data_IF_097508491094
#
_entry.id   IF_097508491094
#
_cell.length_a   1.000
_cell.length_b   1.000
_cell.length_c   1.000
_cell.angle_alpha   90.00
_cell.angle_beta   90.00
_cell.angle_gamma   90.00
#
_symmetry.space_group_name_H-M   'P 1'
#
loop_
_entity.id
_entity.type
_entity.pdbx_description
1 polymer ?
#
# COMPACT_ATOMS: atom_id res chain seq x y z
N UNK A 1 62.42 70.23 -9.56
CA UNK A 1 62.58 69.24 -9.95
C UNK A 1 61.05 68.60 -9.45
N UNK A 2 60.07 67.82 -10.31
CA UNK A 2 59.22 66.68 -10.17
C UNK A 2 59.55 65.78 -9.98
N UNK A 3 59.48 64.72 -9.30
CA UNK A 3 59.76 63.36 -9.60
C UNK A 3 57.56 62.47 -9.41
N UNK A 4 57.65 62.16 -10.80
CA UNK A 4 56.38 61.52 -11.23
C UNK A 4 56.08 59.96 -10.44
N UNK A 5 55.68 59.80 -9.51
CA UNK A 5 55.34 58.60 -8.79
C UNK A 5 54.04 57.68 -9.62
N UNK A 6 54.48 56.72 -10.53
CA UNK A 6 53.78 55.76 -11.26
C UNK A 6 53.03 55.03 -10.63
N UNK A 7 51.72 54.77 -10.22
CA UNK A 7 50.97 53.95 -9.24
C UNK A 7 50.79 52.64 -10.52
N UNK A 8 51.01 51.73 -10.54
CA UNK A 8 50.28 50.46 -10.84
C UNK A 8 49.34 49.31 -10.61
N UNK A 9 48.05 49.36 -10.84
CA UNK A 9 47.00 49.14 -10.65
C UNK A 9 46.95 47.80 -11.25
N UNK A 10 46.55 46.74 -10.27
CA UNK A 10 47.05 45.21 -10.43
C UNK A 10 45.38 45.28 -10.74
N UNK A 11 44.93 44.67 -11.85
CA UNK A 11 43.71 43.88 -12.00
C UNK A 11 43.89 42.55 -11.75
N UNK A 12 43.39 42.07 -10.64
CA UNK A 12 42.88 40.84 -10.12
C UNK A 12 41.81 39.91 -11.38
N UNK A 13 42.45 39.19 -12.01
CA UNK A 13 41.22 38.45 -12.94
C UNK A 13 40.72 37.51 -11.84
N UNK A 14 39.66 37.74 -11.17
CA UNK A 14 38.62 36.56 -10.89
C UNK A 14 38.21 35.89 -11.74
N UNK A 15 39.25 34.67 -11.94
CA UNK A 15 38.16 33.81 -12.95
C UNK A 15 37.09 33.05 -12.05
N UNK A 16 35.74 33.41 -12.12
CA UNK A 16 34.70 32.67 -11.84
C UNK A 16 34.44 31.02 -12.95
N UNK A 17 35.45 29.99 -11.79
CA UNK A 17 35.00 28.77 -12.83
C UNK A 17 33.64 28.45 -12.68
N UNK A 18 32.54 29.16 -13.35
CA UNK A 18 31.31 27.72 -13.36
C UNK A 18 31.26 26.78 -13.24
N UNK A 19 31.17 26.17 -12.32
CA UNK A 19 31.06 24.36 -12.55
C UNK A 19 29.59 24.37 -12.95
N UNK A 20 29.78 24.15 -14.19
CA UNK A 20 28.48 23.35 -14.88
C UNK A 20 28.75 21.99 -14.29
N UNK A 21 27.74 21.49 -13.06
CA UNK A 21 27.78 20.67 -13.03
C UNK A 21 26.67 19.93 -14.16
N UNK A 22 26.94 19.25 -14.88
CA UNK A 22 26.83 18.52 -16.16
C UNK A 22 25.47 17.22 -15.06
N UNK A 23 24.73 17.75 -14.89
CA UNK A 23 23.60 16.77 -14.96
C UNK A 23 23.43 15.99 -15.78
N UNK A 24 23.73 15.01 -16.17
CA UNK A 24 23.30 13.98 -17.64
C UNK A 24 22.23 13.96 -16.82
N UNK A 25 21.21 13.66 -17.52
CA UNK A 25 19.90 12.95 -17.42
C UNK A 25 20.14 11.77 -17.69
N UNK A 26 20.85 11.31 -16.56
CA UNK A 26 21.06 9.30 -17.34
C UNK A 26 19.76 8.63 -16.91
N UNK A 27 18.60 8.99 -17.71
CA UNK A 27 17.37 8.36 -18.04
C UNK A 27 17.60 7.20 -16.86
N UNK A 28 16.69 6.62 -16.28
CA UNK A 28 16.12 5.47 -16.16
C UNK A 28 16.54 4.46 -16.90
N UNK A 29 17.28 3.25 -16.41
CA UNK A 29 16.36 2.27 -17.18
C UNK A 29 15.60 1.32 -17.32
N UNK A 30 13.95 2.16 -17.23
CA UNK A 30 12.71 2.43 -17.45
C UNK A 30 12.54 2.54 -18.96
N UNK A 31 11.00 1.91 -19.07
CA UNK A 31 10.52 1.69 -20.46
C UNK A 31 10.10 2.84 -20.54
N UNK A 32 9.72 3.64 -19.86
CA UNK A 32 9.41 5.30 -20.11
C UNK A 32 10.67 6.70 -19.90
N UNK A 33 11.86 5.65 -19.42
CA UNK A 33 12.87 6.57 -19.43
C UNK A 33 12.49 7.47 -17.82
N UNK A 34 11.43 7.46 -16.98
CA UNK A 34 10.73 7.73 -15.47
C UNK A 34 11.76 7.13 -14.88
N UNK A 35 11.77 7.79 -13.36
CA UNK A 35 11.73 7.35 -12.05
C UNK A 35 11.25 6.22 -12.03
N UNK A 36 11.69 4.72 -11.44
CA UNK A 36 11.13 3.80 -10.97
C UNK A 36 9.72 4.38 -9.82
N UNK A 37 8.56 3.27 -10.00
CA UNK A 37 7.33 4.00 -8.67
C UNK A 37 7.88 2.93 -7.52
N UNK A 38 8.21 3.31 -6.01
CA UNK A 38 8.62 2.21 -5.41
C UNK A 38 7.14 2.19 -4.49
N UNK A 39 7.14 1.13 -4.19
CA UNK A 39 5.71 0.07 -3.45
C UNK A 39 5.76 -0.55 -2.26
N UNK A 40 5.30 0.58 -1.10
CA UNK A 40 5.39 -0.26 0.01
C UNK A 40 4.56 -1.05 0.04
N UNK A 41 5.49 -2.11 0.07
CA UNK A 41 4.52 -3.82 -0.06
C UNK A 41 4.10 -4.10 1.45
N UNK A 42 2.45 -4.21 1.59
CA UNK A 42 2.13 -4.28 2.76
C UNK A 42 2.07 -3.12 4.15
N UNK A 43 2.59 -2.07 3.44
CA UNK A 43 3.37 -1.01 4.18
C UNK A 43 4.74 -0.89 4.56
N UNK A 44 5.38 -0.45 5.47
CA UNK A 44 6.73 -1.02 6.18
C UNK A 44 6.65 -2.13 6.94
N UNK A 45 6.61 -3.03 6.15
CA UNK A 45 6.43 -4.32 6.82
C UNK A 45 7.62 -5.05 7.04
N UNK A 46 8.67 -4.47 7.06
CA UNK A 46 10.07 -5.06 7.69
C UNK A 46 10.06 -4.54 8.91
N UNK A 47 9.40 -3.14 9.10
CA UNK A 47 9.84 -2.57 10.50
C UNK A 47 8.50 -2.23 11.42
N UNK A 48 7.00 -2.82 10.72
CA UNK A 48 5.56 -2.95 11.39
C UNK A 48 4.90 -4.04 11.15
N UNK A 49 3.77 -4.49 11.81
CA UNK A 49 2.75 -5.61 11.39
C UNK A 49 2.44 -4.78 10.21
N UNK A 50 2.56 -6.37 9.56
CA UNK A 50 1.53 -6.08 7.77
C UNK A 50 0.13 -5.60 8.01
N UNK A 51 0.10 -4.08 6.75
CA UNK A 51 -1.44 -3.95 6.69
C UNK A 51 -1.90 -3.28 7.99
N UNK A 52 -0.94 -2.43 8.22
CA UNK A 52 -1.59 -1.62 9.51
C UNK A 52 -1.58 0.16 8.93
N UNK A 53 -2.86 1.72 9.58
CA UNK A 53 -2.07 2.30 9.06
C UNK A 53 -0.76 2.97 9.25
N UNK A 54 -0.38 3.13 10.44
CA UNK A 54 1.09 2.90 10.73
C UNK A 54 2.33 2.31 10.35
N UNK A 55 2.15 1.58 9.54
CA UNK A 55 2.65 0.52 8.79
C UNK A 55 2.81 1.41 7.25
N UNK A 56 1.45 1.54 6.67
CA UNK A 56 1.30 2.23 5.81
C UNK A 56 2.18 3.94 5.51
N UNK A 57 1.96 4.68 6.86
CA UNK A 57 2.12 5.60 6.99
C UNK A 57 3.50 5.86 7.35
N UNK A 58 4.56 4.82 7.97
CA UNK A 58 5.75 4.84 7.71
C UNK A 58 6.39 4.51 6.34
N UNK A 59 5.52 3.60 5.63
CA UNK A 59 6.43 3.41 4.07
C UNK A 59 6.31 4.87 3.21
N UNK A 60 4.94 6.06 3.35
CA UNK A 60 5.31 6.55 2.77
C UNK A 60 6.33 7.77 3.18
N UNK A 61 6.36 8.17 4.79
CA UNK A 61 7.32 8.84 5.53
C UNK A 61 9.18 7.76 5.01
N UNK A 62 9.37 6.91 4.24
CA UNK A 62 10.30 6.19 3.70
C UNK A 62 10.54 6.82 2.09
N UNK A 63 9.57 7.21 1.46
CA UNK A 63 9.62 7.31 0.58
C UNK A 63 8.83 6.81 -0.84
N UNK A 64 7.82 5.64 -0.36
CA UNK A 64 7.21 5.10 -0.80
C UNK A 64 5.84 6.30 -1.73
N UNK A 65 5.76 5.59 -3.36
CA UNK A 65 5.26 6.51 -4.17
C UNK A 65 3.47 5.80 -4.30
N UNK A 66 3.30 4.68 -3.61
CA UNK A 66 1.85 3.56 -3.72
C UNK A 66 2.54 3.32 -2.47
N UNK A 67 1.23 2.77 -1.64
CA UNK A 67 1.42 1.98 -0.74
C UNK A 67 0.26 0.62 -1.22
N UNK A 68 0.48 -0.31 -0.68
CA UNK A 68 -0.44 -1.88 -0.89
C UNK A 68 -0.62 -2.33 -0.17
N UNK A 69 -2.40 -1.87 -0.13
CA UNK A 69 -2.96 -3.04 0.83
C UNK A 69 -3.86 -4.57 -0.16
N UNK A 70 -3.61 -5.76 0.48
CA UNK A 70 -4.36 -6.60 0.26
C UNK A 70 -5.61 -7.39 1.17
N UNK A 71 -6.84 -7.23 0.13
CA UNK A 71 -8.36 -7.15 0.63
C UNK A 71 -8.80 -7.93 0.19
N UNK A 72 -9.51 -8.70 1.79
CA UNK A 72 -10.48 -9.73 2.13
C UNK A 72 -11.51 -8.66 2.82
N UNK A 73 -12.92 -9.44 2.00
CA UNK A 73 -14.24 -9.39 2.81
C UNK A 73 -14.54 -9.77 4.38
N UNK A 74 -15.09 -8.69 4.97
CA UNK A 74 -15.84 -9.16 6.37
C UNK A 74 -17.03 -9.71 5.63
N UNK A 75 -17.61 -10.35 7.11
CA UNK A 75 -18.94 -10.60 7.26
C UNK A 75 -20.27 -9.97 6.60
N UNK A 76 -19.80 -8.79 6.78
CA UNK A 76 -20.95 -7.90 6.76
C UNK A 76 -20.50 -6.92 5.16
N UNK A 77 -19.41 -7.81 4.78
CA UNK A 77 -18.97 -7.24 3.05
C UNK A 77 -17.90 -5.82 3.30
N UNK A 78 -17.59 -5.07 4.02
CA UNK A 78 -16.65 -3.96 4.31
C UNK A 78 -15.22 -5.20 3.91
N UNK A 79 -14.19 -4.02 2.72
CA UNK A 79 -13.16 -4.70 2.72
C UNK A 79 -12.23 -4.20 3.51
N UNK A 80 -11.16 -5.19 3.99
CA UNK A 80 -10.34 -4.81 5.23
C UNK A 80 -8.97 -5.30 4.57
N UNK A 81 -7.85 -4.88 4.72
CA UNK A 81 -6.41 -5.20 4.75
C UNK A 81 -5.97 -6.08 5.64
N UNK A 82 -6.06 -7.08 5.01
CA UNK A 82 -5.44 -8.29 5.32
C UNK A 82 -4.62 -9.31 4.17
N UNK A 83 -3.69 -10.17 4.26
CA UNK A 83 -2.76 -10.68 3.31
C UNK A 83 -3.74 -11.99 2.93
N UNK A 84 -4.32 -12.49 3.81
CA UNK A 84 -5.18 -14.15 3.76
C UNK A 84 -6.40 -13.87 4.46
N UNK A 85 -7.46 -14.31 3.73
CA UNK A 85 -8.63 -14.44 4.56
C UNK A 85 -9.05 -15.23 5.75
N UNK A 86 -7.68 -16.42 5.70
CA UNK A 86 -7.13 -16.84 7.29
C UNK A 86 -6.41 -15.68 8.08
N UNK A 87 -6.63 -14.98 9.11
CA UNK A 87 -6.60 -14.38 9.85
C UNK A 87 -5.86 -14.76 11.67
N UNK A 88 -5.66 -16.49 11.08
CA UNK A 88 -4.73 -16.57 12.84
C UNK A 88 -3.77 -16.27 12.71
N UNK A 89 -3.03 -16.09 11.84
CA UNK A 89 -1.16 -15.85 11.70
C UNK A 89 -0.78 -13.84 11.75
N UNK A 90 -2.00 -13.20 11.65
CA UNK A 90 -1.65 -11.96 11.45
C UNK A 90 -2.24 -10.92 12.49
N UNK A 91 -2.95 -11.65 13.46
CA UNK A 91 -4.22 -11.04 14.25
C UNK A 91 -3.83 -12.01 15.43
N UNK A 92 -4.29 -11.31 16.68
CA UNK A 92 -4.59 -11.68 18.13
C UNK A 92 -5.59 -12.49 17.85
N UNK A 93 -6.52 -12.94 17.01
CA UNK A 93 -7.41 -13.65 16.98
C UNK A 93 -7.69 -14.78 17.87
N UNK A 94 -6.46 -15.55 18.10
CA UNK A 94 -6.06 -17.12 18.42
C UNK A 94 -6.19 -16.77 20.37
N UNK A 95 -5.89 -15.53 20.87
CA UNK A 95 -5.81 -15.00 22.02
C UNK A 95 -6.74 -14.62 22.21
N UNK A 96 -8.01 -14.04 21.66
CA UNK A 96 -9.56 -13.96 22.34
C UNK A 96 -10.45 -15.00 22.91
N UNK A 97 -10.67 -15.17 24.11
CA UNK A 97 -11.74 -16.35 24.38
C UNK A 97 -13.06 -16.06 24.14
N UNK A 98 -13.36 -14.94 23.48
CA UNK A 98 -14.61 -14.51 22.92
C UNK A 98 -15.06 -15.20 21.13
N UNK A 99 -13.58 -15.70 20.41
CA UNK A 99 -14.04 -16.19 19.53
C UNK A 99 -13.11 -17.18 19.20
N UNK A 100 -13.11 -18.04 20.77
CA UNK A 100 -12.22 -19.46 20.22
C UNK A 100 -13.82 -20.53 19.85
N UNK A 101 -14.78 -20.15 19.69
CA UNK A 101 -15.65 -21.36 19.29
C UNK A 101 -15.94 -20.88 17.74
N UNK A 102 -15.06 -20.23 17.03
CA UNK A 102 -15.42 -19.91 15.53
C UNK A 102 -14.00 -20.36 14.85
N UNK A 103 -13.01 -20.67 15.49
CA UNK A 103 -12.41 -21.34 14.84
C UNK A 103 -13.03 -22.40 14.26
N UNK A 104 -12.40 -22.96 12.55
CA UNK A 104 -13.16 -23.42 11.94
C UNK A 104 -12.06 -23.94 10.35
N UNK A 105 -12.55 -24.87 9.83
CA UNK A 105 -12.33 -25.29 8.67
C UNK A 105 -12.56 -25.02 7.31
N UNK A 106 -11.94 -24.28 6.37
CA UNK A 106 -12.35 -23.82 5.24
C UNK A 106 -11.22 -24.17 4.18
N UNK A 107 -11.69 -24.15 3.04
CA UNK A 107 -11.03 -24.50 1.52
C UNK A 107 -10.97 -23.13 0.73
N UNK A 108 -9.64 -22.71 0.72
CA UNK A 108 -8.84 -21.43 0.18
C UNK A 108 -8.14 -21.96 -0.95
N UNK A 109 -8.21 -21.67 -2.40
CA UNK A 109 -7.75 -21.85 -3.22
C UNK A 109 -7.65 -23.51 -3.59
N UNK A 110 -8.39 -24.33 -2.96
CA UNK A 110 -8.16 -25.89 -3.07
C UNK A 110 -7.44 -25.95 -1.73
N UNK A 111 -6.92 -25.38 -1.02
CA UNK A 111 -5.98 -25.84 0.51
C UNK A 111 -6.85 -25.58 1.24
N UNK A 112 -7.27 -26.84 1.93
CA UNK A 112 -7.78 -26.88 3.00
C UNK A 112 -7.02 -26.34 4.98
N UNK A 113 -7.66 -25.37 4.99
CA UNK A 113 -7.33 -24.51 6.18
C UNK A 113 -8.18 -24.85 7.21
N UNK A 114 -7.13 -24.53 8.59
CA UNK A 114 -7.65 -24.29 9.71
C UNK A 114 -7.46 -22.83 10.52
N UNK A 115 -8.19 -22.03 10.78
CA UNK A 115 -8.32 -21.23 11.72
C UNK A 115 -9.32 -20.50 11.70
N UNK A 116 -9.40 -18.56 11.80
CA UNK A 116 -10.25 -18.15 11.98
C UNK A 116 -10.40 -17.09 10.70
N UNK A 117 -11.20 -17.28 9.81
CA UNK A 117 -11.49 -16.32 8.72
C UNK A 117 -12.09 -14.70 8.78
N UNK A 118 -11.03 -13.87 8.29
CA UNK A 118 -12.29 -12.85 8.17
C UNK A 118 -13.46 -12.35 7.55
N UNK A 119 -13.96 -13.36 6.77
CA UNK A 119 -15.78 -13.65 6.05
C UNK A 119 -16.28 -13.93 7.29
N UNK A 120 -15.79 -14.56 8.63
CA UNK A 120 -17.04 -14.74 9.48
C UNK A 120 -16.93 -13.74 10.86
N UNK A 121 -16.30 -12.96 10.36
CA UNK A 121 -16.14 -11.26 11.50
C UNK A 121 -17.15 -10.11 10.76
N UNK A 122 -17.66 -9.34 11.74
CA UNK A 122 -18.35 -8.74 10.90
C UNK A 122 -17.37 -7.27 11.14
N UNK A 123 -17.55 -6.19 10.57
CA UNK A 123 -16.06 -5.41 10.62
C UNK A 123 -15.78 -4.98 12.68
N UNK A 124 -17.29 -4.48 12.80
CA UNK A 124 -17.20 -4.29 14.45
C UNK A 124 -16.38 -5.12 15.30
N UNK A 125 -16.32 -6.16 15.25
CA UNK A 125 -15.91 -7.67 15.51
C UNK A 125 -14.02 -7.67 14.99
N UNK A 126 -13.78 -7.64 13.98
CA UNK A 126 -12.66 -7.23 13.57
C UNK A 126 -11.84 -6.16 13.94
N UNK A 127 -12.55 -4.63 14.34
CA UNK A 127 -11.96 -3.83 15.15
C UNK A 127 -11.51 -3.51 16.23
N UNK A 128 -11.75 -4.89 16.82
CA UNK A 128 -11.95 -5.59 17.86
C UNK A 128 -9.94 -5.98 18.27
N UNK A 129 -9.92 -6.56 16.96
CA UNK A 129 -8.57 -7.54 17.06
C UNK A 129 -7.34 -6.67 16.74
N UNK A 130 -6.16 -7.13 16.90
CA UNK A 130 -5.28 -6.27 16.77
C UNK A 130 -3.80 -7.06 15.60
N UNK A 131 -3.68 -6.35 15.14
CA UNK A 131 -2.40 -6.60 14.48
C UNK A 131 -0.94 -7.22 14.90
N UNK A 132 -0.83 -8.57 14.13
CA UNK A 132 1.02 -8.87 14.70
C UNK A 132 2.12 -9.50 13.60
N UNK A 133 2.62 -9.07 13.58
CA UNK A 133 4.05 -9.20 13.03
C UNK A 133 3.94 -11.22 12.46
N UNK A 134 3.55 -11.42 11.16
CA UNK A 134 3.64 -13.06 11.19
C UNK A 134 4.70 -13.46 11.00
N UNK A 135 5.98 -12.69 10.77
CA UNK A 135 7.30 -13.42 10.60
C UNK A 135 8.14 -13.27 11.22
N UNK A 136 8.57 -14.25 12.41
CA UNK A 136 8.83 -14.77 13.45
C UNK A 136 10.68 -13.77 13.56
N UNK A 137 11.00 -13.52 12.55
CA UNK A 137 12.86 -12.80 12.40
C UNK A 137 12.13 -11.17 12.24
N UNK A 138 11.55 -10.57 12.20
CA UNK A 138 11.17 -9.54 12.26
C UNK A 138 10.37 -8.80 13.60
N UNK A 139 10.61 -7.67 13.64
CA UNK A 139 10.33 -6.60 15.19
C UNK A 139 8.72 -7.33 15.57
N UNK A 140 9.09 -7.69 16.67
CA UNK A 140 7.96 -8.36 17.19
C UNK A 140 6.95 -7.63 18.06
N UNK A 141 8.07 -6.21 18.71
CA UNK A 141 7.45 -5.10 20.24
C UNK A 141 6.51 -4.40 19.67
N UNK A 142 6.21 -4.28 18.78
CA UNK A 142 4.47 -3.53 18.24
C UNK A 142 3.38 -4.51 17.80
N UNK A 143 3.43 -5.62 18.07
CA UNK A 143 2.13 -6.92 18.29
C UNK A 143 1.00 -6.33 19.29
N UNK A 144 0.13 -6.70 18.89
CA UNK A 144 -0.85 -5.97 19.47
C UNK A 144 -1.62 -4.84 19.56
N UNK A 145 -0.57 -3.81 18.74
CA UNK A 145 -0.73 -2.55 19.05
C UNK A 145 -1.98 -2.11 18.25
N UNK A 146 -2.12 -2.31 16.84
CA UNK A 146 -2.85 -1.34 16.03
C UNK A 146 -3.40 -2.58 15.03
N UNK A 147 -4.95 -1.29 15.07
CA UNK A 147 -5.96 -2.18 14.31
C UNK A 147 -5.80 -2.62 12.77
N UNK A 148 -6.86 -3.58 12.57
CA UNK A 148 -7.06 -3.70 11.02
C UNK A 148 -7.73 -2.52 9.96
N UNK A 149 -6.99 -2.29 9.17
CA UNK A 149 -7.66 -1.04 8.55
C UNK A 149 -8.64 -1.68 7.39
N UNK A 150 -10.23 -0.64 6.97
CA UNK A 150 -10.75 -0.58 6.11
C UNK A 150 -9.61 -0.11 4.51
N UNK A 151 -10.44 -0.30 3.77
CA UNK A 151 -9.95 0.08 2.46
C UNK A 151 -10.07 1.38 2.64
N UNK A 152 -11.04 2.20 2.81
CA UNK A 152 -11.20 3.78 3.26
C UNK A 152 -10.42 4.25 3.66
N UNK A 153 -10.10 3.63 5.01
CA UNK A 153 -9.47 4.41 5.93
C UNK A 153 -7.50 3.94 5.48
N UNK A 154 -7.26 3.22 4.37
CA UNK A 154 -6.49 3.26 3.68
C UNK A 154 -6.59 4.51 2.24
N UNK A 155 -7.61 4.55 2.03
CA UNK A 155 -7.52 5.90 1.11
C UNK A 155 -7.03 7.13 1.69
N UNK A 156 -8.28 7.28 2.63
CA UNK A 156 -7.92 8.54 4.03
C UNK A 156 -6.96 8.70 4.16
N UNK A 157 -5.74 7.58 4.28
CA UNK A 157 -4.56 7.94 5.07
C UNK A 157 -3.77 8.23 3.88
N UNK A 158 -3.83 7.75 2.97
CA UNK A 158 -3.34 7.96 1.23
C UNK A 158 -2.95 9.47 0.85
N UNK A 159 -4.37 10.41 1.14
CA UNK A 159 -4.96 11.27 0.50
C UNK A 159 -4.72 12.30 1.63
N UNK A 160 -4.74 12.38 3.27
CA UNK A 160 -4.28 13.30 4.04
C UNK A 160 -2.57 13.31 4.19
N UNK A 161 -1.98 12.30 3.94
CA UNK A 161 -0.26 12.16 3.88
C UNK A 161 0.07 12.97 2.48
N UNK A 162 -0.79 12.73 1.41
CA UNK A 162 0.00 12.79 0.26
C UNK A 162 -0.13 15.12 -0.09
N UNK A 163 -1.70 15.19 0.81
CA UNK A 163 -1.71 16.86 0.96
C UNK A 163 -0.78 17.55 1.88
N UNK A 164 -0.42 16.39 2.95
CA UNK A 164 0.50 16.99 3.99
C UNK A 164 2.13 17.52 2.90
N UNK A 165 2.27 16.15 2.31
CA UNK A 165 3.19 16.37 1.53
C UNK A 165 3.30 16.76 0.19
N UNK A 166 2.11 17.44 -0.46
CA UNK A 166 2.40 18.19 -1.43
C UNK A 166 2.62 17.47 -2.28
N UNK A 167 2.15 15.92 -2.45
CA UNK A 167 2.19 14.78 -3.45
C UNK A 167 1.57 14.12 -3.33
N UNK A 168 1.41 13.56 -4.80
CA UNK A 168 -0.11 12.33 -4.48
C UNK A 168 0.82 10.99 -4.14
N UNK A 169 -0.18 10.64 -3.38
CA UNK A 169 0.39 8.67 -2.60
C UNK A 169 -0.60 8.20 -3.34
N UNK A 170 0.05 7.22 -4.25
CA UNK A 170 -0.98 5.99 -4.67
C UNK A 170 -1.36 4.91 -3.75
N UNK A 171 -2.31 4.31 -4.16
CA UNK A 171 -2.86 2.70 -3.42
C UNK A 171 -2.85 1.87 -4.47
N UNK A 172 -2.45 0.49 -4.20
CA UNK A 172 -1.95 -0.42 -5.51
C UNK A 172 -2.77 -1.78 -4.54
N UNK A 173 -3.98 -1.53 -4.31
CA UNK A 173 -4.77 -2.67 -4.03
C UNK A 173 -4.72 -4.19 -4.46
N UNK A 174 -4.62 -5.53 -4.09
CA UNK A 174 -4.86 -6.42 -4.22
C UNK A 174 -6.14 -7.20 -3.84
N UNK A 175 -6.93 -7.77 -5.10
CA UNK A 175 -7.81 -8.85 -4.36
C UNK A 175 -7.29 -10.17 -4.24
N UNK A 176 -7.62 -10.29 -2.78
CA UNK A 176 -7.05 -11.41 -2.33
C UNK A 176 -8.56 -13.13 -2.36
N UNK A 177 -7.39 -13.65 -3.60
CA UNK A 177 -8.69 -15.00 -3.35
C UNK A 177 -9.82 -14.45 -3.61
N UNK A 178 -10.56 -13.89 -4.98
CA UNK A 178 -11.41 -13.34 -5.34
C UNK A 178 -12.66 -14.50 -5.63
N UNK A 179 -12.05 -15.68 -5.98
CA UNK A 179 -13.03 -16.67 -6.26
C UNK A 179 -13.54 -17.56 -4.98
N UNK A 180 -12.34 -17.54 -3.78
CA UNK A 180 -12.65 -17.52 -2.75
C UNK A 180 -13.97 -17.00 -2.45
N UNK A 181 -13.78 -15.69 -2.43
CA UNK A 181 -14.99 -14.51 -1.91
C UNK A 181 -16.55 -14.68 -2.67
N UNK A 182 -16.30 -14.83 -3.98
CA UNK A 182 -17.53 -15.17 -4.67
C UNK A 182 -18.52 -16.12 -4.30
N UNK A 183 -17.58 -17.71 -3.55
CA UNK A 183 -18.24 -18.78 -3.37
C UNK A 183 -18.98 -18.69 -1.74
N UNK A 184 -18.44 -17.60 -0.73
CA UNK A 184 -18.95 -17.07 0.14
C UNK A 184 -19.85 -15.84 0.15
N UNK A 185 -20.59 -15.20 -1.74
CA UNK A 185 -21.52 -14.23 -2.12
C UNK A 185 -20.77 -12.92 -0.84
N UNK A 186 -19.55 -12.83 -0.93
CA UNK A 186 -18.78 -11.76 -0.75
C UNK A 186 -17.65 -11.22 -1.77
N UNK A 187 -18.98 -11.06 -3.02
CA UNK A 187 -17.62 -10.82 -4.11
C UNK A 187 -16.66 -9.24 -4.03
N UNK A 188 -15.58 -9.74 -4.58
CA UNK A 188 -14.19 -8.47 -3.69
C UNK A 188 -14.67 -7.41 -5.02
N UNK A 189 -14.75 -7.58 -6.20
CA UNK A 189 -14.75 -6.78 -7.01
C UNK A 189 -15.66 -5.56 -7.44
N UNK A 190 -16.83 -5.86 -6.86
CA UNK A 190 -17.66 -4.93 -6.79
C UNK A 190 -17.65 -3.72 -5.79
N UNK A 191 -17.35 -4.41 -4.52
CA UNK A 191 -17.26 -3.57 -3.31
C UNK A 191 -16.39 -2.81 -3.56
N UNK A 192 -15.18 -3.23 -3.99
CA UNK A 192 -13.72 -2.44 -4.79
C UNK A 192 -13.86 -1.19 -5.24
N UNK A 193 -15.09 -1.56 -6.42
CA UNK A 193 -14.99 -0.21 -7.30
C UNK A 193 -15.99 0.58 -6.60
N UNK A 194 -16.72 0.58 -5.85
CA UNK A 194 -17.69 1.06 -5.20
C UNK A 194 -17.16 2.52 -4.16
N UNK A 195 -15.80 1.45 -4.06
CA UNK A 195 -14.89 2.34 -2.98
C UNK A 195 -14.05 3.34 -3.67
N UNK A 196 -13.84 2.83 -4.69
CA UNK A 196 -13.36 3.53 -5.33
C UNK A 196 -13.95 5.07 -5.97
N UNK A 197 -14.97 4.64 -6.55
CA UNK A 197 -15.98 5.34 -7.07
C UNK A 197 -16.39 6.31 -6.06
N UNK A 198 -16.57 6.39 -4.70
CA UNK A 198 -16.83 7.63 -3.79
C UNK A 198 -15.24 8.23 -3.54
N UNK A 199 -14.16 7.94 -3.77
CA UNK A 199 -13.12 8.63 -3.89
C UNK A 199 -13.19 9.41 -5.06
N UNK A 200 -13.54 9.09 -6.18
CA UNK A 200 -13.27 9.66 -7.46
C UNK A 200 -12.11 8.77 -8.56
N UNK A 201 -11.86 7.68 -8.11
CA UNK A 201 -10.73 6.93 -8.74
C UNK A 201 -11.82 5.87 -9.69
N UNK A 202 -12.11 6.46 -10.53
CA UNK A 202 -12.78 5.66 -11.82
C UNK A 202 -11.49 5.54 -13.36
N UNK A 203 -10.51 6.51 -13.61
CA UNK A 203 -9.86 6.09 -14.60
C UNK A 203 -8.84 5.89 -14.69
N UNK A 204 -7.74 6.09 -15.79
CA UNK A 204 -6.91 5.53 -15.78
C UNK A 204 -5.35 6.21 -15.29
N UNK A 205 -5.87 7.87 -14.82
CA UNK A 205 -4.61 8.51 -14.17
C UNK A 205 -5.31 8.94 -13.11
N UNK A 206 -6.27 7.72 -12.22
CA UNK A 206 -6.49 7.82 -11.09
C UNK A 206 -5.58 7.17 -10.12
N UNK A 207 -4.71 7.85 -8.98
CA UNK A 207 -3.67 7.44 -8.11
C UNK A 207 -3.72 5.96 -7.49
N UNK A 208 -4.54 5.35 -8.54
CA UNK A 208 -5.13 3.87 -7.88
C UNK A 208 -4.28 2.66 -9.19
N UNK A 209 -3.83 1.51 -8.59
CA UNK A 209 -3.34 0.45 -9.60
C UNK A 209 -3.86 -0.66 -8.80
N UNK A 210 -5.18 -1.24 -9.65
CA UNK A 210 -5.47 -2.80 -8.91
C UNK A 210 -4.74 -4.17 -9.24
N UNK A 211 -4.29 -4.89 -8.26
CA UNK A 211 -3.71 -5.98 -8.80
C UNK A 211 -4.66 -7.35 -8.46
N UNK A 212 -4.40 -8.29 -8.94
CA UNK A 212 -4.88 -9.62 -8.51
C UNK A 212 -3.83 -10.77 -9.30
N UNK A 213 -3.58 -12.25 -8.64
CA UNK A 213 -3.38 -13.32 -9.51
C UNK A 213 -4.54 -13.98 -10.30
N UNK A 214 -5.81 -13.66 -9.97
CA UNK A 214 -6.83 -14.11 -10.88
C UNK A 214 -7.29 -13.73 -12.22
N UNK A 215 -6.70 -14.07 -13.49
CA UNK A 215 -7.21 -13.53 -14.46
C UNK A 215 -8.93 -13.24 -14.89
N UNK A 216 -9.98 -14.01 -14.40
CA UNK A 216 -10.58 -13.72 -14.48
C UNK A 216 -11.48 -12.40 -13.58
N UNK A 217 -10.64 -12.36 -12.67
CA UNK A 217 -10.69 -10.83 -11.77
C UNK A 217 -10.75 -10.14 -12.72
N UNK A 218 -9.21 -9.63 -13.16
CA UNK A 218 -8.95 -8.51 -13.49
C UNK A 218 -9.90 -8.47 -15.55
N UNK A 219 -10.42 -9.99 -15.54
CA UNK A 219 -11.55 -9.32 -16.85
C UNK A 219 -12.27 -8.81 -16.39
N UNK A 220 -13.20 -9.29 -15.89
CA UNK A 220 -14.62 -8.77 -14.82
C UNK A 220 -13.82 -7.08 -14.34
N UNK A 221 -13.02 -6.99 -13.86
CA UNK A 221 -13.00 -5.53 -13.24
C UNK A 221 -12.53 -4.21 -14.48
N UNK A 222 -12.21 -5.19 -15.53
CA UNK A 222 -11.76 -4.33 -16.63
C UNK A 222 -12.84 -3.89 -17.87
N UNK A 223 -14.32 -4.84 -17.59
CA UNK A 223 -15.24 -4.69 -17.97
C UNK A 223 -16.07 -3.68 -17.09
N UNK A 224 -15.64 -3.04 -16.18
CA UNK A 224 -16.34 -1.98 -15.32
C UNK A 224 -15.88 -0.73 -15.02
N UNK A 225 -14.65 -1.05 -15.41
CA UNK A 225 -13.15 0.14 -15.05
C UNK A 225 -11.92 1.07 -15.74
N UNK A 226 -12.24 2.07 -15.21
CA UNK A 226 -11.19 2.44 -16.54
C UNK A 226 -9.70 2.55 -15.86
N UNK A 227 -9.32 2.50 -14.14
CA UNK A 227 -8.57 2.47 -13.22
C UNK A 227 -6.82 1.05 -14.28
N UNK A 228 -5.93 1.72 -14.01
CA UNK A 228 -4.94 0.84 -14.23
C UNK A 228 -5.29 -0.91 -13.30
N UNK A 229 -4.71 -1.69 -14.15
CA UNK A 229 -5.18 -3.22 -13.75
C UNK A 229 -3.80 -3.86 -14.11
N UNK A 230 -3.12 -4.62 -12.90
CA UNK A 230 -1.88 -5.30 -13.46
C UNK A 230 -2.42 -7.00 -12.67
N UNK A 231 -1.49 -7.98 -13.76
CA UNK A 231 -1.75 -9.20 -13.66
C UNK A 231 -0.14 -9.89 -12.63
N UNK A 232 -0.77 -10.52 -11.46
CA UNK A 232 0.50 -11.24 -10.97
C UNK A 232 0.52 -12.48 -11.00
N UNK A 233 2.10 -13.08 -11.31
CA UNK A 233 2.55 -14.22 -11.91
C UNK A 233 3.58 -15.13 -10.99
#
# INVERSE_FOLDING_TARGET
MRTSRATASLLALVSAALLTACGGDDGYPTLLGESPLVIGHRGASGYLPDHTLEGYKRAIELGADFIEPDLVATKDGVLVARHEPNITGTTDVAQRPEFAARKTRKVVDGVQEEGWFASDFTLAELKTLRAIQPLAERDQSRNGQYQIPTLEEVLDLAKSEGTRLGRSIGVYPETKHPTYHVNLGLQLEDRLLAVLAKYGYTSKTSPVIVQSFEVSNLKYLRSKTQVRLVQLV
#
